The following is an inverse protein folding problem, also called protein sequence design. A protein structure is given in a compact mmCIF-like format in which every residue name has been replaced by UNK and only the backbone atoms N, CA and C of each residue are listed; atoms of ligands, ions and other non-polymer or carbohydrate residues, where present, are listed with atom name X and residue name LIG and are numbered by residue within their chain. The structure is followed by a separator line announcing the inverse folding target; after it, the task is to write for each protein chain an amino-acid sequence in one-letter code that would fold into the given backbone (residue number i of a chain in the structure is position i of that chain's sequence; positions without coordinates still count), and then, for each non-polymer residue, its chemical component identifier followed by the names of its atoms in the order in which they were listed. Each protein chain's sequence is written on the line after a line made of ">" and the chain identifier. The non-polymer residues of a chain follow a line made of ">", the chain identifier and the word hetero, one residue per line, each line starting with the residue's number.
data_IF_575602124551
#
_entry.id   IF_575602124551
#
_cell.length_a   1.000
_cell.length_b   1.000
_cell.length_c   1.000
_cell.angle_alpha   90.00
_cell.angle_beta   90.00
_cell.angle_gamma   90.00
#
_symmetry.space_group_name_H-M   'P 1'
#
loop_
_entity.id
_entity.type
_entity.pdbx_description
1 polymer ?
#
# COMPACT_ATOMS: atom_id res chain seq x y z
N UNK A 1 18.95 -27.11 17.77
CA UNK A 1 19.14 -25.51 17.75
C UNK A 1 19.67 -25.10 16.68
N UNK A 2 18.52 -24.60 15.96
CA UNK A 2 18.46 -23.88 14.89
C UNK A 2 18.97 -22.35 15.12
N UNK A 3 20.31 -21.78 14.36
CA UNK A 3 20.78 -20.47 14.34
C UNK A 3 19.43 -19.51 13.74
N UNK A 4 19.33 -18.64 14.52
CA UNK A 4 18.48 -17.61 13.75
C UNK A 4 19.08 -16.66 13.46
N UNK A 5 19.31 -17.00 11.84
CA UNK A 5 20.52 -16.14 11.01
C UNK A 5 19.86 -14.47 10.74
N UNK A 6 20.32 -13.87 11.97
CA UNK A 6 19.85 -12.40 12.40
C UNK A 6 19.98 -11.68 10.99
N UNK A 7 19.17 -11.34 10.02
CA UNK A 7 18.96 -10.95 8.75
C UNK A 7 19.62 -9.80 8.82
N UNK A 8 21.05 -9.48 8.28
CA UNK A 8 21.88 -8.29 8.23
C UNK A 8 21.62 -7.47 6.96
N UNK A 9 20.50 -6.59 7.06
CA UNK A 9 20.14 -5.46 6.24
C UNK A 9 21.66 -4.85 6.01
N UNK A 10 21.76 -4.58 4.27
CA UNK A 10 22.76 -4.04 4.09
C UNK A 10 22.59 -2.21 4.21
N UNK A 11 23.54 -1.69 4.32
CA UNK A 11 23.24 -0.13 4.34
C UNK A 11 21.98 0.62 3.24
N UNK A 12 22.60 -0.49 2.02
CA UNK A 12 21.97 -0.34 0.72
C UNK A 12 20.54 -0.57 0.56
N UNK A 13 20.03 -1.59 1.79
CA UNK A 13 18.87 -1.57 1.80
C UNK A 13 17.81 -1.15 2.41
N UNK A 14 18.66 -0.20 3.41
CA UNK A 14 17.94 0.41 4.12
C UNK A 14 17.71 1.73 3.23
N UNK A 15 18.78 2.58 2.36
CA UNK A 15 18.34 3.49 1.21
C UNK A 15 17.59 3.12 0.49
N UNK A 16 17.29 2.18 -0.14
CA UNK A 16 16.34 1.45 -0.64
C UNK A 16 14.67 1.64 -0.23
N UNK A 17 14.86 1.16 1.52
CA UNK A 17 13.38 1.40 1.93
C UNK A 17 12.91 2.52 1.72
N UNK A 18 14.15 3.61 2.49
CA UNK A 18 14.12 4.66 2.75
C UNK A 18 12.99 5.65 1.50
N UNK A 19 13.98 5.29 -0.05
CA UNK A 19 13.38 6.01 -0.94
C UNK A 19 12.36 5.68 -1.26
N UNK A 20 11.55 4.00 -1.42
CA UNK A 20 10.80 4.19 -1.89
C UNK A 20 9.43 4.40 -0.50
N UNK A 21 10.12 4.43 0.86
CA UNK A 21 9.12 4.74 1.61
C UNK A 21 8.19 6.63 0.69
N UNK A 22 9.64 7.41 0.82
CA UNK A 22 9.34 8.29 0.24
C UNK A 22 8.61 8.87 -1.09
N UNK A 23 9.17 7.75 -2.13
CA UNK A 23 8.67 7.38 -3.46
C UNK A 23 6.73 7.16 -3.21
N UNK A 24 6.49 6.39 -1.99
CA UNK A 24 4.85 5.94 -1.61
C UNK A 24 4.03 7.76 -1.32
N UNK A 25 5.38 8.43 -0.42
CA UNK A 25 4.12 9.71 0.09
C UNK A 25 4.04 10.44 -1.01
N UNK A 26 5.20 10.72 -2.07
CA UNK A 26 5.15 11.27 -3.12
C UNK A 26 4.01 11.20 -4.18
N UNK A 27 3.55 9.65 -4.41
CA UNK A 27 2.47 9.11 -4.93
C UNK A 27 1.01 9.21 -4.23
N UNK A 28 1.18 9.47 -2.65
CA UNK A 28 0.11 9.89 -1.70
C UNK A 28 -0.33 11.36 -2.40
N UNK A 29 0.73 12.56 -2.28
CA UNK A 29 0.62 13.57 -2.63
C UNK A 29 -0.54 13.91 -4.23
N UNK A 30 -0.32 13.37 -4.97
CA UNK A 30 -0.89 12.82 -6.23
C UNK A 30 -2.46 12.32 -6.26
N UNK A 31 -3.39 13.42 -5.89
CA UNK A 31 -4.93 12.89 -5.32
C UNK A 31 -5.66 14.09 -5.88
N UNK A 32 -6.76 13.13 -6.06
CA UNK A 32 -8.10 13.84 -6.81
C UNK A 32 -9.03 14.03 -5.31
N UNK A 33 -9.42 14.91 -5.02
CA UNK A 33 -9.94 14.97 -3.40
C UNK A 33 -11.41 14.57 -3.37
N UNK A 34 -12.04 13.30 -2.93
CA UNK A 34 -13.44 12.34 -3.22
C UNK A 34 -13.94 11.71 -1.52
N UNK A 35 -14.69 11.37 -1.38
CA UNK A 35 -15.07 11.06 0.20
C UNK A 35 -14.21 10.34 0.45
N UNK A 36 -13.35 9.27 -0.23
CA UNK A 36 -12.41 8.75 0.10
C UNK A 36 -11.26 8.65 -1.29
N UNK A 37 -10.12 9.90 -1.16
CA UNK A 37 -9.35 10.35 -1.88
C UNK A 37 -8.82 9.32 -3.22
N UNK A 38 -8.79 10.01 -4.27
CA UNK A 38 -8.23 9.09 -5.45
C UNK A 38 -6.63 9.54 -5.18
N UNK A 39 -5.55 8.82 -5.00
CA UNK A 39 -4.39 8.71 -4.99
C UNK A 39 -3.26 7.82 -6.07
N UNK A 40 -2.64 8.02 -6.16
CA UNK A 40 -1.76 7.11 -6.84
C UNK A 40 -0.92 6.18 -5.88
N UNK A 41 -1.40 6.45 -4.20
CA UNK A 41 -1.12 5.76 -3.05
C UNK A 41 -0.89 4.30 -3.00
N UNK A 42 -1.80 3.50 -4.42
CA UNK A 42 -2.12 2.33 -4.65
C UNK A 42 -0.59 1.44 -5.52
N UNK A 43 -0.23 2.50 -6.16
CA UNK A 43 0.34 2.34 -7.20
C UNK A 43 2.38 2.42 -6.53
N UNK A 44 2.47 3.41 -5.91
CA UNK A 44 3.21 3.36 -4.94
C UNK A 44 3.85 2.37 -4.10
N UNK A 45 2.39 1.63 -3.44
CA UNK A 45 2.99 0.66 -2.39
C UNK A 45 3.53 -0.24 -3.46
N UNK A 46 2.33 -1.06 -4.50
CA UNK A 46 2.54 -2.09 -5.74
C UNK A 46 3.82 -2.08 -6.69
N UNK A 47 4.16 -0.46 -6.00
CA UNK A 47 6.04 -0.96 -6.65
C UNK A 47 6.41 -1.06 -5.81
N UNK A 48 6.90 -0.47 -4.72
CA UNK A 48 7.44 -0.74 -3.32
C UNK A 48 8.22 -2.25 -3.75
N UNK A 49 6.64 -2.85 -3.04
CA UNK A 49 6.89 -4.14 -3.04
C UNK A 49 7.10 -5.35 -4.04
N UNK A 50 6.68 -4.88 -5.56
CA UNK A 50 7.46 -5.37 -6.76
C UNK A 50 8.80 -5.28 -7.12
N UNK A 51 9.34 -4.10 -6.56
CA UNK A 51 10.43 -3.96 -7.18
C UNK A 51 11.24 -4.45 -6.32
N UNK A 52 11.25 -4.25 -4.87
CA UNK A 52 12.29 -4.40 -3.60
C UNK A 52 12.03 -5.76 -3.05
N UNK A 53 10.76 -6.30 -3.16
CA UNK A 53 10.72 -7.93 -2.62
C UNK A 53 9.66 -7.94 -1.70
N UNK A 54 8.91 -8.66 -1.64
CA UNK A 54 7.83 -8.72 -0.42
C UNK A 54 8.57 -8.27 1.30
N UNK A 55 9.34 -8.67 1.80
CA UNK A 55 10.23 -8.11 2.85
C UNK A 55 10.49 -6.66 3.02
N UNK A 56 11.25 -6.40 1.84
CA UNK A 56 12.13 -4.67 1.52
C UNK A 56 10.52 -3.85 1.60
N UNK A 57 10.11 -4.42 0.81
CA UNK A 57 8.89 -3.40 0.02
C UNK A 57 7.51 -3.61 1.53
N UNK A 58 7.51 -4.34 1.95
CA UNK A 58 6.55 -4.60 3.55
C UNK A 58 7.10 -3.17 4.63
N UNK A 59 8.65 -3.19 4.85
CA UNK A 59 9.69 -2.17 5.58
C UNK A 59 8.97 -0.91 5.11
N UNK A 60 9.11 -0.76 3.77
CA UNK A 60 8.91 0.55 2.77
C UNK A 60 7.63 0.99 3.72
N UNK A 61 6.42 0.34 2.85
CA UNK A 61 5.39 0.60 3.75
C UNK A 61 5.10 0.85 4.77
N UNK A 62 5.48 0.12 5.93
CA UNK A 62 5.47 0.77 7.10
C UNK A 62 6.42 2.01 7.74
N UNK A 63 7.82 1.97 7.08
CA UNK A 63 7.95 2.97 7.50
C UNK A 63 7.42 4.81 6.92
N UNK A 64 6.69 4.59 6.04
CA UNK A 64 5.93 5.00 5.55
C UNK A 64 4.45 5.45 6.01
N UNK A 65 4.44 4.40 6.98
CA UNK A 65 2.86 4.78 7.82
C UNK A 65 3.44 5.32 9.03
N UNK A 66 4.90 4.86 9.65
CA UNK A 66 5.41 5.51 10.73
C UNK A 66 5.57 6.70 11.02
N UNK A 67 5.99 7.36 9.42
CA UNK A 67 6.10 8.63 9.11
C UNK A 67 5.18 9.47 9.30
N UNK A 68 4.10 9.25 8.84
CA UNK A 68 2.69 9.42 8.78
C UNK A 68 2.32 9.65 10.37
N UNK A 69 2.46 8.36 11.15
CA UNK A 69 2.27 8.67 12.43
C UNK A 69 2.31 9.94 13.21
N UNK A 70 4.29 10.15 12.80
CA UNK A 70 4.31 10.88 13.92
C UNK A 70 4.20 12.44 13.47
N UNK A 71 3.69 12.73 12.48
CA UNK A 71 2.97 13.78 11.96
C UNK A 71 3.03 14.51 10.37
N UNK A 72 4.23 13.83 10.17
CA UNK A 72 4.75 13.84 8.71
C UNK A 72 3.82 14.17 7.60
N UNK A 73 3.56 15.37 6.49
CA UNK A 73 2.99 15.17 5.94
C UNK A 73 2.82 14.55 4.28
N UNK A 74 2.81 13.12 4.72
CA UNK A 74 2.71 11.84 3.77
C UNK A 74 1.31 11.57 3.24
N UNK A 75 0.90 11.79 4.18
CA UNK A 75 -0.67 11.20 2.84
C UNK A 75 -1.11 12.36 2.15
N UNK A 76 -2.28 12.20 1.85
CA UNK A 76 -3.24 12.68 0.68
C UNK A 76 -3.35 13.92 1.27
N UNK A 77 -3.19 14.95 0.40
CA UNK A 77 -3.60 15.74 1.11
C UNK A 77 -2.34 16.62 1.59
N UNK A 78 -1.37 16.44 1.55
CA UNK A 78 -0.23 16.45 2.89
C UNK A 78 -0.73 16.69 4.08
N UNK A 79 -1.35 15.54 4.15
CA UNK A 79 -1.92 15.25 5.72
C UNK A 79 -0.67 14.30 6.51
N UNK A 80 -1.12 14.31 7.92
CA UNK A 80 -0.13 13.45 8.66
C UNK A 80 -1.08 13.46 10.63
N UNK A 81 -0.30 13.21 10.67
CA UNK A 81 -0.86 12.34 12.23
C UNK A 81 -1.72 11.10 12.34
N UNK A 82 -1.52 10.95 13.86
CA UNK A 82 -3.06 9.53 13.98
C UNK A 82 -3.80 10.15 13.96
N UNK A 83 -4.69 11.08 14.14
CA UNK A 83 -5.86 11.44 13.53
C UNK A 83 -6.29 11.30 11.85
N UNK A 84 -5.45 10.70 11.15
CA UNK A 84 -5.78 10.89 9.51
C UNK A 84 -6.16 9.15 9.71
N UNK A 85 -5.18 8.11 10.49
CA UNK A 85 -5.71 6.97 10.61
C UNK A 85 -6.30 6.73 11.23
N UNK A 86 -7.35 7.41 12.72
CA UNK A 86 -8.87 7.68 13.46
C UNK A 86 -10.08 7.42 12.21
N UNK A 87 -9.50 8.70 11.44
CA UNK A 87 -10.53 9.10 10.52
C UNK A 87 -11.42 8.11 9.36
N UNK A 88 -11.99 8.86 8.82
CA UNK A 88 -12.78 7.81 7.57
C UNK A 88 -12.01 6.80 6.56
N UNK A 89 -10.80 7.44 6.36
CA UNK A 89 -9.89 7.17 5.46
C UNK A 89 -9.02 6.10 5.47
N UNK A 90 -8.72 6.23 7.09
CA UNK A 90 -7.79 5.44 7.84
C UNK A 90 -7.66 3.76 7.64
N UNK A 91 -8.47 3.24 7.51
CA UNK A 91 -8.89 2.01 7.71
C UNK A 91 -7.98 1.45 5.95
N UNK A 92 -8.35 2.37 4.93
CA UNK A 92 -7.16 2.81 3.80
C UNK A 92 -6.00 2.44 3.83
N UNK A 93 -5.62 3.20 4.53
CA UNK A 93 -4.00 3.58 4.58
C UNK A 93 -3.20 2.38 5.32
N UNK A 94 -3.98 1.98 6.65
CA UNK A 94 -3.59 0.27 6.98
C UNK A 94 -3.57 -0.59 6.10
N UNK A 95 -4.36 -0.54 5.89
CA UNK A 95 -4.86 -1.47 4.17
C UNK A 95 -3.74 -1.71 3.65
N UNK A 96 -2.78 -0.74 3.23
CA UNK A 96 -1.68 -0.83 2.33
C UNK A 96 -0.47 -1.56 3.11
N UNK A 97 -0.23 -1.59 4.19
CA UNK A 97 0.02 -2.47 4.82
C UNK A 97 -0.18 -4.28 4.88
N UNK A 98 -1.68 -4.19 4.82
CA UNK A 98 -1.99 -5.55 4.68
C UNK A 98 -1.77 -5.59 3.27
N UNK A 99 -2.33 -5.23 2.11
CA UNK A 99 -1.61 -5.68 0.93
C UNK A 99 -0.46 -5.63 0.99
N UNK A 100 0.67 -5.18 1.01
CA UNK A 100 2.15 -5.40 1.44
C UNK A 100 2.52 -6.90 1.62
N UNK A 101 1.86 -6.70 3.03
CA UNK A 101 2.34 -8.48 3.58
C UNK A 101 1.68 -9.63 3.10
N UNK A 102 0.23 -9.53 2.19
CA UNK A 102 -0.49 -10.53 1.44
C UNK A 102 0.60 -10.58 0.06
N UNK A 103 1.37 -9.55 -0.39
CA UNK A 103 2.01 -10.08 -1.61
C UNK A 103 3.46 -10.53 -1.36
N UNK A 104 3.67 -10.33 -0.16
CA UNK A 104 4.74 -11.18 0.64
C UNK A 104 4.79 -12.27 0.95
N UNK A 105 3.37 -12.64 1.48
CA UNK A 105 3.44 -13.81 1.62
C UNK A 105 3.41 -14.64 0.16
N UNK A 106 2.34 -14.00 -0.64
CA UNK A 106 2.83 -15.42 -1.78
C UNK A 106 3.60 -14.77 -2.68
N UNK A 107 4.40 -13.76 -2.27
CA UNK A 107 6.43 -14.31 -3.02
C UNK A 107 6.78 -15.07 -2.01
N UNK A 108 6.20 -15.56 -1.51
CA UNK A 108 7.04 -16.39 -0.17
C UNK A 108 6.89 -18.11 -0.33
N UNK A 109 5.33 -17.91 -0.96
CA UNK A 109 5.09 -19.34 -0.84
C UNK A 109 5.14 -19.62 -2.33
N UNK A 110 4.44 -18.93 -3.17
CA UNK A 110 4.37 -19.09 -4.68
C UNK A 110 6.09 -18.70 -5.71
N UNK A 111 6.65 -17.97 -5.05
CA UNK A 111 7.96 -17.71 -5.54
C UNK A 111 7.81 -16.16 -6.04
N UNK A 112 9.12 -16.07 -7.34
CA UNK A 112 8.72 -14.51 -8.01
C UNK A 112 8.40 -14.60 -9.54
N UNK A 113 7.66 -15.49 -9.47
CA UNK A 113 6.82 -15.54 -10.73
C UNK A 113 5.93 -14.16 -10.83
N UNK A 114 6.54 -13.42 -12.68
CA UNK A 114 5.87 -12.29 -12.98
C UNK A 114 3.97 -12.78 -13.00
N UNK A 115 3.36 -13.79 -13.15
CA UNK A 115 2.15 -14.20 -12.44
C UNK A 115 1.51 -14.30 -11.15
N UNK A 116 2.59 -14.52 -10.35
CA UNK A 116 2.18 -14.48 -8.71
C UNK A 116 2.39 -13.01 -8.53
N UNK A 117 3.07 -12.37 -9.44
CA UNK A 117 3.04 -10.54 -8.57
C UNK A 117 1.96 -9.89 -9.26
N UNK A 118 1.35 -10.27 -10.42
CA UNK A 118 -0.14 -9.73 -10.61
C UNK A 118 -0.90 -10.44 -10.19
N UNK A 119 -1.27 -11.56 -9.56
CA UNK A 119 -2.23 -12.08 -8.68
C UNK A 119 -2.09 -11.54 -7.16
N UNK A 120 -1.01 -11.14 -6.55
CA UNK A 120 -0.67 -10.75 -5.44
C UNK A 120 -0.67 -9.47 -5.12
N UNK A 121 -0.66 -8.72 -6.36
CA UNK A 121 -1.44 -7.42 -6.56
C UNK A 121 -2.68 -6.97 -6.18
N UNK A 122 -3.63 -7.72 -6.92
CA UNK A 122 -4.97 -7.80 -7.18
C UNK A 122 -5.39 -8.58 -5.85
N UNK A 123 -4.69 -9.16 -5.09
CA UNK A 123 -5.32 -10.30 -3.70
C UNK A 123 -4.93 -9.28 -2.81
N UNK A 124 -4.31 -8.06 -2.78
CA UNK A 124 -3.36 -7.09 -1.82
C UNK A 124 -4.34 -6.10 -2.46
N UNK A 125 -4.84 -5.58 -3.18
CA UNK A 125 -5.88 -4.79 -3.61
C UNK A 125 -7.33 -5.10 -3.15
N UNK A 126 -8.43 -6.56 -3.59
CA UNK A 126 -8.94 -6.92 -2.44
C UNK A 126 -8.96 -6.47 -1.31
N UNK A 127 -7.96 -6.89 -0.20
CA UNK A 127 -7.54 -6.86 1.08
C UNK A 127 -7.81 -5.69 1.62
N UNK A 128 -7.13 -4.56 0.86
CA UNK A 128 -7.21 -3.01 0.71
C UNK A 128 -8.55 -2.83 1.14
N UNK A 129 -9.40 -2.73 0.20
CA UNK A 129 -10.51 -2.61 -0.07
C UNK A 129 -11.52 -3.31 1.07
N UNK A 130 -11.48 -4.26 1.24
CA UNK A 130 -12.36 -5.20 2.31
C UNK A 130 -11.97 -4.49 3.74
N UNK A 131 -10.83 -4.14 4.29
CA UNK A 131 -10.33 -3.49 5.32
C UNK A 131 -10.74 -2.31 5.40
N UNK A 132 -10.81 -1.20 4.35
CA UNK A 132 -10.76 -0.04 4.23
C UNK A 132 -12.40 0.22 4.47
N UNK A 133 -13.52 -0.46 3.39
CA UNK A 133 -14.54 -0.38 3.28
C UNK A 133 -15.16 -0.54 4.82
N UNK A 134 -14.95 -1.51 5.72
CA UNK A 134 -15.35 -2.11 6.93
C UNK A 134 -14.98 -1.02 7.72
N UNK A 135 -13.71 -0.54 8.02
CA UNK A 135 -13.15 0.38 9.20
C UNK A 135 -14.17 2.25 8.33
N UNK A 136 -14.04 2.08 7.27
CA UNK A 136 -14.78 3.59 6.51
C UNK A 136 -16.25 3.22 7.18
N UNK A 137 -16.75 1.90 6.96
CA UNK A 137 -18.66 2.03 7.49
C UNK A 137 -18.58 2.57 8.73
N UNK A 138 -17.50 1.52 10.13
CA UNK A 138 -17.63 1.70 11.31
C UNK A 138 -17.45 3.42 11.87
N UNK A 139 -16.15 3.93 11.23
CA UNK A 139 -16.22 5.17 11.08
C UNK A 139 -17.55 6.65 11.11
N UNK A 140 -18.03 6.28 9.93
CA UNK A 140 -18.70 7.10 9.27
C UNK A 140 -19.94 6.49 10.09
N UNK A 141 -20.08 5.39 10.53
CA UNK A 141 -21.47 5.26 11.49
C UNK A 141 -21.86 6.21 12.68
N UNK A 142 -20.21 6.44 13.07
CA UNK A 142 -19.74 6.91 14.49
C UNK A 142 -20.36 8.64 14.32
N UNK A 143 -19.71 8.99 13.53
CA UNK A 143 -20.18 10.77 12.95
C UNK A 143 -20.57 11.09 12.03
N UNK A 144 -21.31 10.27 11.43
CA UNK A 144 -22.40 10.83 10.30
C UNK A 144 -23.77 9.97 10.32
N UNK A 145 -23.87 8.33 10.98
CA UNK A 145 -25.11 7.57 11.05
C UNK A 145 -24.58 6.53 9.94
N UNK A 146 -25.25 5.45 10.25
CA UNK A 146 -25.41 4.10 9.62
C UNK A 146 -25.66 4.13 7.93
N UNK A 147 -24.48 3.85 7.29
CA UNK A 147 -24.90 3.65 6.13
C UNK A 147 -25.00 1.88 5.31
N UNK A 148 -26.17 1.72 3.93
CA UNK A 148 -25.68 0.76 3.62
C UNK A 148 -24.29 0.12 3.35
N UNK A 149 -24.54 -1.49 2.75
CA UNK A 149 -22.97 -1.49 2.96
C UNK A 149 -23.02 -1.22 1.21
N UNK A 150 -23.89 -1.18 0.68
CA UNK A 150 -23.87 -1.13 -1.22
C UNK A 150 -23.54 0.57 -1.51
N UNK A 151 -24.39 1.48 -0.55
CA UNK A 151 -23.70 2.76 -0.95
C UNK A 151 -21.90 2.86 -0.71
N UNK A 152 -21.68 2.11 0.69
CA UNK A 152 -19.87 2.11 0.88
C UNK A 152 -18.94 1.91 -0.36
N UNK A 153 -19.74 0.68 -1.16
CA UNK A 153 -19.03 -0.12 -2.24
C UNK A 153 -19.67 0.78 -2.99
N UNK A 154 -20.32 1.46 -3.86
CA UNK A 154 -20.35 2.36 -4.45
C UNK A 154 -19.15 3.88 -4.05
N UNK A 155 -19.11 3.98 -3.03
CA UNK A 155 -18.47 5.49 -2.56
C UNK A 155 -16.81 4.83 -2.36
N UNK A 156 -16.51 3.82 -2.07
CA UNK A 156 -15.54 3.30 -1.33
C UNK A 156 -14.45 2.42 -2.80
N UNK A 157 -15.13 1.92 -3.32
CA UNK A 157 -14.50 0.59 -4.52
C UNK A 157 -14.87 0.72 -5.81
N UNK A 158 -16.18 1.30 -5.82
CA UNK A 158 -16.68 0.54 -7.66
C UNK A 158 -15.64 2.03 -8.59
N UNK A 159 -15.90 2.98 -7.78
CA UNK A 159 -15.85 3.97 -8.94
C UNK A 159 -13.62 4.13 -8.73
N UNK A 160 -13.14 2.86 -7.89
CA UNK A 160 -11.75 2.98 -7.80
C UNK A 160 -10.86 1.61 -9.31
N UNK A 161 -11.95 0.71 -9.04
CA UNK A 161 -11.45 -0.89 -9.61
C UNK A 161 -10.35 -0.35 -10.64
N UNK A 162 -11.10 0.30 -11.84
CA UNK A 162 -11.05 0.16 -13.28
C UNK A 162 -9.25 1.28 -13.21
N UNK A 163 -9.44 2.61 -12.19
CA UNK A 163 -7.81 3.18 -12.03
C UNK A 163 -7.01 2.33 -11.77
N UNK A 164 -7.93 1.69 -10.44
CA UNK A 164 -6.35 0.96 -9.45
C UNK A 164 -6.11 -0.18 -10.56
N UNK A 165 -6.76 -0.79 -11.49
CA UNK A 165 -5.90 -2.15 -12.39
C UNK A 165 -5.48 -1.47 -13.26
N UNK A 166 -5.43 0.16 -13.86
CA UNK A 166 -4.64 0.32 -14.69
C UNK A 166 -3.23 0.89 -13.74
N UNK A 167 -3.48 0.84 -12.70
CA UNK A 167 -1.90 1.04 -11.42
C UNK A 167 -1.70 0.22 -11.45
N UNK A 168 -2.20 -1.16 -11.54
CA UNK A 168 -1.58 -2.73 -11.47
C UNK A 168 -0.68 -2.93 -12.59
N UNK A 169 -1.12 -2.85 -13.77
CA UNK A 169 -0.76 -2.99 -15.12
C UNK A 169 0.37 -1.71 -15.44
N UNK A 170 0.33 -0.61 -14.76
CA UNK A 170 1.67 0.35 -14.94
C UNK A 170 3.00 -0.18 -13.70
N UNK A 171 2.34 -0.77 -12.73
CA UNK A 171 3.36 -1.09 -11.51
C UNK A 171 4.26 -2.60 -12.24
N UNK A 172 2.97 -3.19 -12.69
CA UNK A 172 3.95 -4.49 -13.32
C UNK A 172 4.91 -4.21 -14.64
N UNK A 173 4.57 -3.43 -15.32
CA UNK A 173 5.56 -2.39 -16.36
C UNK A 173 6.82 -2.09 -15.86
N UNK A 174 6.41 -1.22 -14.76
CA UNK A 174 7.79 -0.50 -14.40
C UNK A 174 8.49 -1.43 -13.20
N UNK A 175 7.92 -2.45 -12.38
CA UNK A 175 8.35 -3.85 -12.34
C UNK A 175 9.37 -4.21 -12.83
N UNK A 176 8.56 -4.89 -14.05
CA UNK A 176 9.91 -5.29 -14.88
C UNK A 176 11.11 -4.64 -15.77
N UNK A 177 10.96 -3.49 -15.56
CA UNK A 177 11.86 -2.42 -16.20
C UNK A 177 12.88 -2.47 -15.00
N UNK A 178 12.49 -2.41 -14.04
CA UNK A 178 13.60 -1.29 -12.66
C UNK A 178 14.06 -2.67 -12.25
N UNK A 179 13.36 -3.98 -12.03
CA UNK A 179 14.25 -4.86 -11.45
C UNK A 179 15.00 -5.39 -12.01
N UNK A 180 15.75 -5.19 -13.54
CA UNK A 180 16.71 -5.47 -14.57
C UNK A 180 17.52 -4.24 -13.46
N UNK A 181 17.52 -3.30 -13.61
CA UNK A 181 18.14 -2.47 -13.23
C UNK A 181 19.14 -2.33 -11.88
N UNK A 182 18.26 -2.60 -10.44
CA UNK A 182 18.77 -2.59 -9.56
C UNK A 182 18.28 -4.02 -8.84
N UNK A 183 20.06 -4.10 -8.99
CA UNK A 183 20.70 -5.77 -8.58
C UNK A 183 20.38 -5.26 -6.90
N UNK A 184 19.06 -5.92 -6.45
CA UNK A 184 19.41 -6.53 -4.90
C UNK A 184 19.63 -7.99 -5.04
N UNK A 185 20.64 -8.15 -4.65
CA UNK A 185 21.55 -9.70 -4.52
C UNK A 185 21.20 -10.05 -2.94
#
# INVERSE_FOLDING_TARGET
>A
MEKTAALKFRTVDMAYIALFAVMIAVCSWISIPATVPFTLQTFGVFLAVGVLGGKRGTLAVLVYLLLGIVGLPVFAGFSGGIGCLLGTTGGYIVGFLFSALVMWAMERFLGKKPWVLALSMVLGLIVCYAFGTVWFMQVYAKTTGAIGLWTALGWCVFHYIIPDLVKIVLAMVLCKRLAAAIRLR
#
